data_IF_912989908985
#
_entry.id   IF_912989908985
#
_cell.length_a   1.000
_cell.length_b   1.000
_cell.length_c   1.000
_cell.angle_alpha   90.00
_cell.angle_beta   90.00
_cell.angle_gamma   90.00
#
_symmetry.space_group_name_H-M   'P 1'
#
loop_
_entity.id
_entity.type
_entity.pdbx_description
1 polymer ?
#
# COMPACT_ATOMS: atom_id res chain seq x y z
N UNK A 1 -3.83 -9.24 26.78
CA UNK A 1 -3.04 -8.65 25.41
C UNK A 1 -2.30 -7.71 25.11
N UNK A 2 -1.46 -7.51 24.45
CA UNK A 2 -0.17 -6.39 24.54
C UNK A 2 -1.27 -5.25 23.25
N UNK A 3 -1.04 -3.95 23.79
CA UNK A 3 -2.17 -3.10 22.85
C UNK A 3 -1.40 -3.22 21.27
N UNK A 4 -1.78 -2.88 20.34
CA UNK A 4 -0.85 -2.66 19.01
C UNK A 4 -0.14 -1.62 19.29
N UNK A 5 1.08 -1.44 18.35
CA UNK A 5 2.05 -0.32 18.40
C UNK A 5 2.34 -0.07 17.21
N UNK A 6 1.73 -0.47 16.26
CA UNK A 6 1.78 -0.05 14.65
C UNK A 6 0.53 -0.51 13.62
N UNK A 7 0.36 0.66 12.54
CA UNK A 7 -0.83 0.18 12.28
C UNK A 7 -0.97 -1.00 11.22
N UNK A 8 -2.04 -1.93 11.43
CA UNK A 8 -2.54 -3.48 10.78
C UNK A 8 -3.27 -2.68 9.32
N UNK A 9 -2.97 -3.61 8.55
CA UNK A 9 -3.54 -3.79 7.39
C UNK A 9 -5.02 -5.09 7.18
N UNK A 10 -5.97 -5.07 7.35
CA UNK A 10 -6.99 -6.07 7.29
C UNK A 10 -8.20 -5.85 6.21
N UNK A 11 -8.60 -7.06 6.23
CA UNK A 11 -10.00 -6.92 5.35
C UNK A 11 -11.31 -7.11 6.34
N UNK A 12 -12.17 -6.60 5.98
CA UNK A 12 -13.45 -6.40 6.61
C UNK A 12 -15.12 -6.64 5.66
N UNK A 13 -15.48 -8.13 5.69
CA UNK A 13 -16.31 -8.47 5.21
C UNK A 13 -17.78 -8.14 5.89
N UNK A 14 -18.25 -7.45 5.11
CA UNK A 14 -19.89 -7.47 5.40
C UNK A 14 -21.23 -8.07 4.55
N UNK A 15 -21.80 -9.38 4.68
CA UNK A 15 -22.79 -9.87 4.08
C UNK A 15 -24.46 -9.97 4.67
N UNK A 16 -24.83 -9.24 3.63
CA UNK A 16 -26.85 -9.44 4.06
C UNK A 16 -27.23 -10.89 3.54
N UNK A 17 -28.00 -11.30 5.30
CA UNK A 17 -28.37 -12.68 5.05
C UNK A 17 -30.16 -12.13 4.84
N UNK A 18 -30.42 -12.65 3.71
CA UNK A 18 -31.68 -12.56 3.29
C UNK A 18 -32.63 -13.40 4.70
N UNK A 19 -34.17 -12.50 4.72
CA UNK A 19 -34.78 -13.64 5.47
C UNK A 19 -35.27 -14.36 4.47
N UNK A 20 -35.93 -15.97 5.40
CA UNK A 20 -36.47 -17.17 4.92
C UNK A 20 -37.87 -17.25 4.70
N UNK A 21 -38.53 -16.63 3.22
CA UNK A 21 -39.95 -17.18 3.62
C UNK A 21 -40.42 -18.08 3.12
N UNK A 22 -41.35 -19.29 3.67
CA UNK A 22 -41.95 -20.66 3.26
C UNK A 22 -43.07 -19.92 2.15
N UNK A 23 -42.63 -21.43 1.10
CA UNK A 23 -43.95 -21.65 0.46
C UNK A 23 -43.98 -20.44 -0.94
N UNK A 24 -42.73 -19.91 -1.34
CA UNK A 24 -42.61 -19.41 -2.41
C UNK A 24 -41.12 -19.20 -3.08
N UNK A 25 -41.52 -19.81 -4.55
CA UNK A 25 -40.22 -20.41 -5.49
C UNK A 25 -39.76 -19.15 -5.77
N UNK A 26 -38.48 -18.02 -4.83
CA UNK A 26 -38.09 -16.99 -5.30
C UNK A 26 -36.32 -16.96 -4.99
N UNK A 27 -36.41 -16.74 -5.86
CA UNK A 27 -34.61 -16.25 -6.93
C UNK A 27 -34.13 -15.69 -5.62
N UNK A 28 -33.19 -15.75 -4.56
CA UNK A 28 -32.55 -14.89 -3.54
C UNK A 28 -31.48 -14.08 -4.00
N UNK A 29 -30.78 -13.12 -4.13
CA UNK A 29 -29.20 -12.08 -4.23
C UNK A 29 -28.97 -12.01 -2.76
N UNK A 30 -27.93 -12.16 -2.57
CA UNK A 30 -27.08 -11.91 -1.34
C UNK A 30 -25.62 -11.07 -1.61
N UNK A 31 -26.03 -9.63 -1.12
CA UNK A 31 -24.69 -8.92 -1.75
C UNK A 31 -23.67 -8.83 -0.28
N UNK A 32 -22.07 -9.28 -0.98
CA UNK A 32 -21.06 -9.33 0.17
C UNK A 32 -20.33 -7.82 -0.46
N UNK A 33 -19.98 -7.63 0.76
CA UNK A 33 -18.63 -6.34 0.16
C UNK A 33 -17.33 -6.82 0.97
N UNK A 34 -16.23 -6.77 0.82
CA UNK A 34 -14.78 -7.17 1.22
C UNK A 34 -13.79 -5.91 0.63
N UNK A 35 -14.29 -5.15 1.82
CA UNK A 35 -13.25 -3.51 2.03
C UNK A 35 -11.48 -3.60 2.95
N UNK A 36 -11.09 -2.93 2.31
CA UNK A 36 -9.86 -2.85 3.13
C UNK A 36 -9.85 -2.06 4.62
N UNK A 37 -9.14 -2.09 5.62
CA UNK A 37 -9.05 -1.38 6.61
C UNK A 37 -7.80 -1.21 7.43
N UNK A 38 -7.51 0.14 7.37
CA UNK A 38 -6.02 0.28 8.40
C UNK A 38 -6.63 0.64 9.93
N UNK A 39 -6.08 -0.50 11.02
CA UNK A 39 -6.85 -0.42 12.27
C UNK A 39 -5.20 0.42 12.85
N UNK A 40 -5.56 1.62 13.14
CA UNK A 40 -5.02 2.78 13.59
C UNK A 40 -5.01 2.84 15.41
N UNK A 41 -3.46 2.01 15.89
CA UNK A 41 -3.46 2.20 17.07
C UNK A 41 -3.52 3.63 18.14
N UNK A 42 -4.62 3.54 19.48
CA UNK A 42 -4.58 5.07 19.60
C UNK A 42 -3.45 5.87 20.36
N UNK A 43 -2.67 4.99 20.54
CA UNK A 43 -1.00 5.47 20.91
C UNK A 43 -0.02 5.89 19.70
N UNK A 44 -0.87 5.71 18.51
CA UNK A 44 0.05 5.90 17.31
C UNK A 44 -0.51 7.38 17.01
N UNK A 45 0.61 8.48 16.71
CA UNK A 45 0.33 9.92 16.10
C UNK A 45 -0.45 10.11 14.95
N UNK A 46 -0.56 11.07 14.84
CA UNK A 46 -1.58 11.20 12.72
C UNK A 46 0.24 11.35 12.71
N UNK A 47 -0.06 10.63 11.46
CA UNK A 47 0.57 11.21 10.05
C UNK A 47 0.20 11.10 9.10
N UNK A 48 0.04 12.39 8.61
CA UNK A 48 -1.04 12.36 6.74
C UNK A 48 -0.08 12.04 5.99
N UNK A 49 1.61 12.12 6.24
CA UNK A 49 2.51 11.71 4.75
C UNK A 49 3.61 10.50 5.34
N UNK A 50 2.82 9.96 5.73
CA UNK A 50 3.51 8.05 5.61
C UNK A 50 4.68 7.96 5.10
N UNK A 51 4.83 7.75 3.35
CA UNK A 51 4.99 7.48 2.80
C UNK A 51 6.64 8.40 2.52
N UNK A 52 6.91 9.70 3.65
CA UNK A 52 8.24 10.14 3.54
C UNK A 52 9.02 9.53 4.20
N UNK A 53 8.40 8.68 4.88
CA UNK A 53 9.16 7.58 5.70
C UNK A 53 10.03 6.36 5.13
N UNK A 54 9.43 6.06 4.13
CA UNK A 54 10.24 5.42 2.92
C UNK A 54 11.81 5.58 2.19
N UNK A 55 12.39 4.34 2.40
CA UNK A 55 13.38 4.31 2.09
C UNK A 55 13.75 3.31 0.87
N UNK A 56 14.67 4.03 0.18
CA UNK A 56 14.68 3.38 -1.28
C UNK A 56 16.17 3.51 -1.71
N UNK A 57 16.62 1.90 -1.49
CA UNK A 57 18.21 1.86 -2.36
C UNK A 57 18.12 0.69 -3.17
N UNK A 58 19.06 1.24 -3.86
CA UNK A 58 19.23 0.88 -5.19
C UNK A 58 20.18 -0.32 -5.19
N UNK A 59 20.12 -1.60 -5.37
CA UNK A 59 21.51 -2.44 -5.02
C UNK A 59 21.34 -3.88 -5.87
N UNK A 60 22.64 -4.09 -6.33
CA UNK A 60 22.71 -4.82 -7.61
C UNK A 60 21.24 -4.95 -8.62
N UNK A 61 20.96 -3.92 -9.11
CA UNK A 61 19.95 -3.67 -10.45
C UNK A 61 18.67 -4.02 -9.85
N UNK A 62 18.79 -3.70 -8.47
CA UNK A 62 17.48 -4.15 -7.80
C UNK A 62 16.97 -2.43 -6.97
N UNK A 63 15.54 -2.21 -6.99
CA UNK A 63 15.54 -1.27 -5.85
C UNK A 63 14.49 -2.33 -4.65
N UNK A 64 14.94 -2.07 -3.47
CA UNK A 64 14.38 -2.27 -1.85
C UNK A 64 13.88 -1.24 -2.01
N UNK A 65 12.38 -1.22 -1.17
CA UNK A 65 11.82 0.04 -0.47
C UNK A 65 11.28 -1.01 0.94
N UNK A 66 11.72 -0.25 1.36
CA UNK A 66 11.30 -0.07 2.81
C UNK A 66 10.99 0.43 3.80
N UNK A 67 9.33 0.20 4.37
CA UNK A 67 9.02 0.91 5.39
C UNK A 67 9.45 0.63 6.69
N UNK A 68 10.37 1.71 7.30
CA UNK A 68 10.96 1.60 8.59
C UNK A 68 9.30 1.93 10.00
N UNK A 69 8.48 2.39 9.75
CA UNK A 69 7.91 3.37 10.24
C UNK A 69 6.65 2.03 10.67
N UNK A 70 6.20 3.16 11.96
CA UNK A 70 4.74 2.18 12.14
C UNK A 70 3.35 2.08 11.29
N UNK A 71 3.40 2.87 10.50
CA UNK A 71 2.24 3.54 9.16
C UNK A 71 2.13 2.32 8.40
N UNK A 72 0.82 1.89 7.60
CA UNK A 72 0.85 1.75 6.56
C UNK A 72 0.98 2.18 5.41
N UNK A 73 2.02 2.61 4.35
CA UNK A 73 2.21 3.46 3.35
C UNK A 73 1.56 3.00 2.08
N UNK A 74 0.20 3.61 1.22
CA UNK A 74 -0.04 3.29 0.68
C UNK A 74 0.32 4.17 -1.19
N UNK A 75 0.49 3.47 -1.81
CA UNK A 75 0.49 4.52 -3.02
C UNK A 75 0.17 3.53 -4.36
N UNK A 76 0.25 4.00 -5.69
CA UNK A 76 0.62 2.88 -6.62
C UNK A 76 1.22 2.12 -6.79
N UNK A 77 1.13 1.07 -7.96
CA UNK A 77 2.12 0.17 -7.90
C UNK A 77 2.62 0.31 -8.34
N UNK A 78 2.69 0.91 -9.67
CA UNK A 78 3.80 1.96 -10.28
C UNK A 78 4.72 3.04 -9.83
N UNK A 79 5.67 2.79 -10.27
CA UNK A 79 6.70 4.03 -9.83
C UNK A 79 7.74 4.13 -10.86
N UNK A 80 8.36 5.20 -11.30
CA UNK A 80 9.79 5.03 -12.23
C UNK A 80 10.95 6.06 -11.31
N UNK A 81 12.06 5.08 -11.63
CA UNK A 81 12.88 5.84 -11.44
C UNK A 81 13.95 6.57 -12.38
N UNK A 82 14.55 7.78 -12.00
CA UNK A 82 14.80 9.16 -12.45
C UNK A 82 16.63 9.34 -12.38
N UNK A 83 17.01 9.41 -13.60
CA UNK A 83 16.52 10.58 -15.05
C UNK A 83 15.71 9.83 -16.22
N UNK A 84 16.45 7.89 -16.08
CA UNK A 84 15.95 7.12 -17.04
C UNK A 84 14.65 6.88 -17.38
N UNK A 85 13.99 7.35 -17.08
CA UNK A 85 11.72 7.27 -16.59
C UNK A 85 11.61 5.44 -16.79
N UNK A 86 12.60 4.72 -16.08
CA UNK A 86 12.70 3.79 -16.10
C UNK A 86 11.22 2.73 -14.78
N UNK A 87 10.26 2.23 -15.50
CA UNK A 87 9.45 1.29 -14.56
C UNK A 87 9.86 0.80 -13.60
N UNK A 88 9.07 0.52 -12.60
CA UNK A 88 9.08 -0.70 -11.59
C UNK A 88 8.12 -1.13 -11.62
N UNK A 89 7.04 -1.94 -10.28
CA UNK A 89 6.28 -2.40 -10.39
C UNK A 89 5.81 -2.68 -8.92
N UNK A 90 5.14 -2.85 -8.07
CA UNK A 90 4.96 -3.63 -7.21
C UNK A 90 3.72 -4.53 -6.72
N UNK A 91 3.90 -5.58 -6.18
CA UNK A 91 3.09 -6.83 -6.72
C UNK A 91 1.85 -6.29 -5.26
N UNK A 92 1.73 -5.07 -4.75
CA UNK A 92 0.83 -4.86 -3.58
C UNK A 92 1.06 -2.89 -3.99
N UNK A 93 -0.28 -2.62 -3.79
CA UNK A 93 -0.32 -0.96 -3.65
C UNK A 93 -0.45 -0.68 -1.99
N UNK A 94 0.62 -1.57 -1.37
CA UNK A 94 0.49 -0.87 0.07
C UNK A 94 2.07 -1.55 0.86
N UNK A 95 2.89 -1.07 1.76
CA UNK A 95 3.98 -1.30 2.65
C UNK A 95 3.47 -1.54 3.72
N UNK A 96 3.47 -3.15 4.65
CA UNK A 96 3.53 -2.97 5.87
C UNK A 96 4.45 -2.20 6.64
N UNK A 97 4.28 -1.47 8.21
CA UNK A 97 5.12 -1.54 8.77
C UNK A 97 6.30 -2.63 9.01
N UNK A 98 7.03 -1.63 9.10
CA UNK A 98 8.72 -2.67 9.54
C UNK A 98 8.91 -3.56 8.33
N UNK A 99 8.51 -3.30 6.88
CA UNK A 99 8.44 -4.27 5.77
C UNK A 99 9.17 -3.30 4.71
N UNK A 100 9.80 -4.90 3.83
CA UNK A 100 10.56 -3.96 2.94
C UNK A 100 10.55 -5.25 1.46
N UNK A 101 10.31 -4.52 0.41
CA UNK A 101 10.01 -5.24 -0.77
C UNK A 101 11.37 -4.84 -1.77
N UNK A 102 11.60 -5.82 -2.84
CA UNK A 102 12.34 -5.49 -3.28
C UNK A 102 12.29 -5.76 -4.94
N UNK A 103 12.29 -4.94 -6.09
CA UNK A 103 11.31 -4.65 -7.29
C UNK A 103 12.59 -4.75 -8.53
N UNK A 104 13.37 -5.27 -9.57
CA UNK A 104 14.14 -5.50 -10.49
C UNK A 104 13.69 -4.61 -11.22
N UNK A 105 15.13 -3.89 -11.38
CA UNK A 105 15.16 -2.61 -12.48
C UNK A 105 15.15 -2.76 -13.51
N UNK A 106 15.09 -2.54 -14.70
CA UNK A 106 15.62 -2.38 -16.22
C UNK A 106 17.11 -2.02 -15.99
N UNK A 107 17.90 -2.59 -16.93
CA UNK A 107 19.26 -2.19 -16.64
C UNK A 107 19.34 -0.28 -17.14
N UNK A 108 18.93 -0.01 -17.69
CA UNK A 108 18.83 1.53 -18.39
C UNK A 108 18.98 2.33 -16.56
N UNK A 109 18.66 1.64 -15.72
CA UNK A 109 18.26 2.43 -14.62
C UNK A 109 19.72 2.55 -13.48
N UNK A 110 20.22 1.85 -14.61
CA UNK A 110 22.23 2.07 -13.54
C UNK A 110 22.52 3.67 -13.19
N UNK A 111 22.38 4.39 -13.78
CA UNK A 111 22.61 5.53 -13.80
C UNK A 111 21.26 6.50 -12.23
N UNK A 112 20.23 5.87 -12.27
CA UNK A 112 19.28 6.89 -11.70
C UNK A 112 19.44 7.12 -9.99
N UNK A 113 19.12 8.09 -9.89
CA UNK A 113 19.49 8.70 -8.26
C UNK A 113 17.93 9.30 -7.91
N UNK A 114 16.92 9.38 -8.56
CA UNK A 114 15.37 9.69 -7.95
C UNK A 114 14.75 8.63 -8.15
N UNK A 115 13.57 8.55 -7.28
CA UNK A 115 12.07 8.03 -7.72
C UNK A 115 10.92 8.66 -7.52
N UNK A 116 10.57 8.52 -8.76
CA UNK A 116 9.17 9.28 -9.10
C UNK A 116 7.89 8.04 -8.41
N UNK A 117 6.77 8.35 -7.47
CA UNK A 117 6.05 7.70 -7.13
C UNK A 117 4.40 8.82 -7.40
N UNK A 118 3.50 7.98 -6.76
CA UNK A 118 2.09 8.61 -6.16
C UNK A 118 1.70 7.73 -4.98
N UNK A 119 1.97 8.63 -3.79
CA UNK A 119 1.40 8.15 -2.51
C UNK A 119 -0.71 7.91 -2.53
N UNK A 120 -0.78 7.40 -2.01
CA UNK A 120 -2.85 7.23 -2.01
C UNK A 120 -2.73 7.64 -0.48
N UNK A 121 -3.80 7.79 -0.38
CA UNK A 121 -4.79 8.25 1.33
C UNK A 121 -5.22 6.68 1.55
N UNK A 122 -5.02 6.90 2.95
CA UNK A 122 -5.67 6.14 3.71
C UNK A 122 -6.86 5.52 2.65
N UNK A 123 -8.07 5.71 2.07
CA UNK A 123 -8.94 5.53 1.42
C UNK A 123 -8.66 4.82 0.47
N UNK A 124 -7.42 4.73 -0.36
CA UNK A 124 -7.07 4.53 -1.47
C UNK A 124 -7.24 5.61 -2.73
N UNK A 125 -7.09 6.73 -2.31
CA UNK A 125 -7.19 7.73 -3.46
C UNK A 125 -5.85 7.95 -3.93
N UNK A 126 -5.82 8.18 -5.21
CA UNK A 126 -4.80 8.29 -5.79
C UNK A 126 -3.92 10.13 -5.38
N UNK A 127 -2.69 10.35 -4.76
CA UNK A 127 -2.46 11.70 -3.94
C UNK A 127 -1.66 12.37 -5.53
N UNK A 128 -0.77 13.41 -5.02
CA UNK A 128 0.09 14.20 -6.04
C UNK A 128 1.01 13.44 -6.15
N UNK A 129 2.05 13.92 -7.39
CA UNK A 129 3.23 12.66 -7.73
C UNK A 129 4.21 13.62 -6.70
N UNK A 130 5.29 12.82 -6.31
CA UNK A 130 6.29 12.60 -5.13
C UNK A 130 7.32 11.93 -5.69
N UNK A 131 8.85 12.69 -5.53
CA UNK A 131 10.12 12.54 -5.75
C UNK A 131 10.75 12.60 -4.68
N UNK A 132 11.73 11.43 -4.61
CA UNK A 132 12.59 11.55 -3.74
C UNK A 132 13.93 10.81 -4.22
N UNK A 133 14.91 10.87 -3.25
CA UNK A 133 15.93 10.57 -3.71
C UNK A 133 16.52 8.74 -3.44
N UNK A 134 17.13 8.56 -4.15
CA UNK A 134 17.48 6.60 -4.07
C UNK A 134 18.38 7.20 -3.28
N UNK A 135 19.02 5.91 -2.23
CA UNK A 135 20.02 6.04 -1.88
C UNK A 135 21.21 4.58 -1.92
#
# INVERSE_FOLDING_TARGET
SKPLQHEEFKRVTFEGIPPKEKGKLKTTVTIRQDLPVIIHPAGLAEEPEPWKHLVWRKKDGQLEISNPSDYVVRMTAMFNTLPSGSPGELSKTYLLPHTSVSVKLPAKAGADTKVEFYPASRYGYKGERYITSLQ
#
